data_IF_814839201692
#
_entry.id   IF_814839201692
#
_cell.length_a   1.000
_cell.length_b   1.000
_cell.length_c   1.000
_cell.angle_alpha   90.00
_cell.angle_beta   90.00
_cell.angle_gamma   90.00
#
_symmetry.space_group_name_H-M   'P 1'
#
loop_
_entity.id
_entity.type
_entity.pdbx_description
1 polymer ?
#
# COMPACT_ATOMS: atom_id res chain seq x y z
N UNK A 1 39.67 14.83 -10.11
CA UNK A 1 39.41 13.97 -9.34
C UNK A 1 38.41 14.52 -8.68
N UNK A 2 36.88 14.51 -8.73
CA UNK A 2 35.94 14.79 -7.69
C UNK A 2 35.60 14.25 -6.56
N UNK A 3 36.02 15.10 -5.84
CA UNK A 3 35.46 14.41 -4.30
C UNK A 3 33.92 14.04 -4.37
N UNK A 4 33.50 12.96 -4.66
CA UNK A 4 31.84 12.76 -4.32
C UNK A 4 31.95 12.99 -2.42
N UNK A 5 31.00 13.96 -2.41
CA UNK A 5 30.57 14.31 -1.40
C UNK A 5 29.64 13.13 -0.76
N UNK A 6 30.52 12.92 0.73
CA UNK A 6 29.82 11.83 1.08
C UNK A 6 28.60 11.68 1.78
N UNK A 7 27.83 10.31 1.51
CA UNK A 7 26.55 10.74 1.45
C UNK A 7 26.38 10.18 3.00
N UNK A 8 25.50 11.03 4.13
CA UNK A 8 25.76 10.64 5.83
C UNK A 8 24.31 10.61 5.78
N UNK A 9 24.27 9.83 7.34
CA UNK A 9 22.94 9.06 7.38
C UNK A 9 21.64 10.60 8.15
N UNK A 10 22.18 11.43 8.38
CA UNK A 10 21.69 12.82 9.14
C UNK A 10 20.66 13.50 7.53
N UNK A 11 22.04 13.16 6.53
CA UNK A 11 20.82 13.85 5.42
C UNK A 11 19.73 13.38 4.78
N UNK A 12 20.31 12.33 4.55
CA UNK A 12 19.21 10.99 4.07
C UNK A 12 18.16 11.16 4.78
N UNK A 13 18.13 11.26 6.38
CA UNK A 13 16.98 11.37 7.09
C UNK A 13 16.25 12.57 7.20
N UNK A 14 17.02 13.48 7.53
CA UNK A 14 16.17 14.71 6.63
C UNK A 14 15.66 14.73 5.62
N UNK A 15 15.95 14.13 4.67
CA UNK A 15 15.53 14.42 3.21
C UNK A 15 14.14 13.12 3.62
N UNK A 16 14.14 12.37 3.97
CA UNK A 16 12.77 11.22 4.33
C UNK A 16 12.00 12.18 5.47
N UNK A 17 12.24 12.53 6.58
CA UNK A 17 11.59 13.13 6.87
C UNK A 17 10.79 14.76 5.75
N UNK A 18 11.43 15.25 5.54
CA UNK A 18 10.79 16.32 4.49
C UNK A 18 9.48 15.51 3.91
N UNK A 19 9.91 14.18 2.82
CA UNK A 19 9.58 13.30 1.59
C UNK A 19 8.01 13.02 2.55
N UNK A 20 8.65 12.34 3.67
CA UNK A 20 7.33 11.84 4.63
C UNK A 20 6.30 12.86 4.91
N UNK A 21 6.59 14.23 4.89
CA UNK A 21 5.95 15.50 5.70
C UNK A 21 5.74 15.46 7.14
N UNK A 22 6.91 15.21 7.98
CA UNK A 22 7.41 14.89 9.32
C UNK A 22 7.75 16.35 9.61
N UNK A 23 7.66 17.12 8.75
CA UNK A 23 8.25 18.93 9.51
C UNK A 23 6.85 19.62 9.60
N UNK A 24 6.36 20.44 10.68
CA UNK A 24 4.78 21.14 10.43
C UNK A 24 4.93 21.90 9.59
N UNK A 25 5.85 22.55 8.67
CA UNK A 25 5.71 23.50 7.51
C UNK A 25 5.04 22.43 6.21
N UNK A 26 5.27 21.55 6.16
CA UNK A 26 4.62 20.37 5.54
C UNK A 26 3.95 19.63 5.55
N UNK A 27 3.14 19.44 7.04
CA UNK A 27 2.08 18.53 7.50
C UNK A 27 0.78 18.82 6.36
N UNK A 28 -0.08 17.25 6.61
CA UNK A 28 -1.44 17.15 5.63
C UNK A 28 -2.34 17.94 6.48
N UNK A 29 -3.11 18.71 5.71
CA UNK A 29 -4.50 19.43 6.34
C UNK A 29 -5.60 19.48 5.95
N UNK A 30 -5.86 18.53 4.77
CA UNK A 30 -7.10 17.87 4.57
C UNK A 30 -6.97 17.52 3.14
N UNK A 31 -7.73 16.87 2.00
CA UNK A 31 -7.88 15.71 1.11
C UNK A 31 -7.31 15.94 0.17
N UNK A 32 -6.85 17.57 -0.22
CA UNK A 32 -6.07 17.81 -1.49
C UNK A 32 -4.49 17.59 -1.46
N UNK A 33 -4.31 18.06 -0.13
CA UNK A 33 -2.42 17.54 0.56
C UNK A 33 -2.37 16.52 0.60
N UNK A 34 -3.71 15.87 1.27
CA UNK A 34 -3.29 14.25 1.40
C UNK A 34 -3.42 13.46 -0.22
N UNK A 35 -3.85 13.50 -0.97
CA UNK A 35 -3.65 12.97 -2.22
C UNK A 35 -2.70 13.69 -2.74
N UNK A 36 -1.99 14.80 -2.80
CA UNK A 36 -0.68 15.02 -2.87
C UNK A 36 0.77 14.24 -2.19
N UNK A 37 -0.03 14.14 -1.06
CA UNK A 37 1.28 13.28 -0.40
C UNK A 37 1.24 11.90 -0.92
N UNK A 38 0.56 10.76 -0.74
CA UNK A 38 -0.01 9.59 -1.96
C UNK A 38 0.49 9.45 -2.89
N UNK A 39 0.29 10.39 -3.88
CA UNK A 39 1.06 10.36 -5.27
C UNK A 39 2.70 10.64 -5.04
N UNK A 40 3.15 11.67 -4.43
CA UNK A 40 4.63 11.62 -4.21
C UNK A 40 5.44 10.75 -3.52
N UNK A 41 4.75 10.02 -2.52
CA UNK A 41 5.20 9.11 -2.16
C UNK A 41 5.06 7.05 -2.59
N UNK A 42 3.92 7.66 -3.67
CA UNK A 42 3.55 5.83 -3.85
C UNK A 42 2.52 5.62 -3.45
N UNK A 43 2.74 4.96 -2.20
CA UNK A 43 1.64 4.59 -0.97
C UNK A 43 2.51 5.11 0.33
N UNK A 44 1.40 4.66 1.21
CA UNK A 44 1.31 5.04 2.70
C UNK A 44 0.53 4.48 3.24
N UNK A 45 0.93 3.88 4.57
CA UNK A 45 0.20 3.37 5.82
C UNK A 45 -0.66 4.35 6.65
N UNK A 46 -1.74 4.19 7.42
CA UNK A 46 -2.48 4.89 7.55
C UNK A 46 -2.24 5.26 9.13
N UNK A 47 -1.87 4.39 9.78
CA UNK A 47 -1.73 4.69 11.20
C UNK A 47 -0.02 3.61 11.75
N UNK A 48 0.35 2.61 10.82
CA UNK A 48 0.75 1.21 11.05
C UNK A 48 2.50 2.26 10.47
N UNK A 49 3.24 2.51 11.40
CA UNK A 49 4.57 2.67 11.11
C UNK A 49 5.24 1.57 10.68
N UNK A 50 6.12 1.79 9.82
CA UNK A 50 6.98 0.07 8.91
C UNK A 50 8.13 0.39 9.19
N UNK A 51 8.80 -0.55 9.90
CA UNK A 51 10.47 -0.38 10.10
C UNK A 51 11.14 -0.54 9.00
N UNK A 52 10.19 -1.00 7.69
CA UNK A 52 10.87 -0.64 6.58
C UNK A 52 11.13 0.55 5.73
N UNK A 53 10.52 1.34 6.87
CA UNK A 53 10.73 3.11 6.15
C UNK A 53 9.18 2.90 5.45
N UNK A 54 8.32 2.64 5.36
CA UNK A 54 6.93 3.21 4.40
C UNK A 54 6.92 4.54 5.27
N UNK A 55 6.04 5.33 4.19
CA UNK A 55 5.38 6.11 4.49
C UNK A 55 4.20 6.07 5.13
N UNK A 56 3.78 7.17 6.57
CA UNK A 56 2.52 7.24 7.19
C UNK A 56 1.98 8.29 7.03
N UNK A 57 0.14 8.03 6.62
CA UNK A 57 -0.42 9.15 6.84
C UNK A 57 -0.70 10.18 7.68
N UNK A 58 -0.87 9.65 9.47
CA UNK A 58 -1.08 9.85 10.58
C UNK A 58 0.59 10.65 10.46
N UNK A 59 1.77 10.33 10.35
CA UNK A 59 2.72 10.89 10.50
C UNK A 59 2.69 12.51 9.84
N UNK A 60 2.22 12.42 8.87
CA UNK A 60 2.46 12.96 7.47
C UNK A 60 1.01 14.47 8.17
N UNK A 61 0.28 13.92 8.53
CA UNK A 61 -0.78 14.42 9.57
C UNK A 61 -0.38 15.37 10.39
N UNK A 62 0.38 14.84 11.42
CA UNK A 62 1.22 15.44 12.57
C UNK A 62 1.83 16.25 12.23
N UNK A 63 2.61 16.18 11.09
CA UNK A 63 4.24 16.69 11.27
C UNK A 63 5.20 16.65 11.82
N UNK A 64 5.29 15.17 11.92
CA UNK A 64 5.84 14.90 13.18
C UNK A 64 6.73 12.94 12.69
N UNK A 65 7.83 12.69 12.79
CA UNK A 65 8.35 11.62 12.97
C UNK A 65 7.48 11.03 14.71
N UNK A 66 7.10 10.20 14.49
CA UNK A 66 6.86 9.05 16.20
C UNK A 66 5.55 10.11 16.89
N UNK A 67 4.46 10.45 16.23
CA UNK A 67 3.75 10.82 17.05
C UNK A 67 3.74 10.34 18.53
N UNK A 68 3.42 10.67 19.59
CA UNK A 68 2.86 10.24 20.39
C UNK A 68 1.10 9.59 20.57
N UNK A 69 0.68 8.88 20.81
CA UNK A 69 -0.90 8.43 20.30
C UNK A 69 -1.58 8.66 21.57
N UNK A 70 -2.20 9.72 21.29
CA UNK A 70 -3.15 10.39 22.11
C UNK A 70 -4.37 10.06 22.67
N UNK A 71 -4.29 10.40 24.54
CA UNK A 71 -5.01 9.54 25.32
C UNK A 71 -6.58 9.35 25.19
N UNK A 72 -7.05 10.42 24.41
CA UNK A 72 -8.11 10.82 24.24
C UNK A 72 -8.31 10.98 22.61
N UNK A 73 -8.06 9.89 21.98
CA UNK A 73 -8.13 9.65 20.31
C UNK A 73 -9.15 9.51 19.54
N UNK A 74 -10.48 10.03 20.24
CA UNK A 74 -12.03 9.64 19.58
C UNK A 74 -11.75 11.40 19.75
N UNK A 75 -11.37 12.22 19.99
CA UNK A 75 -11.19 14.20 19.86
C UNK A 75 -10.26 14.37 19.61
N UNK A 76 -8.83 13.58 19.13
CA UNK A 76 -7.86 14.40 18.44
C UNK A 76 -8.16 14.64 17.04
N UNK A 77 -8.00 15.99 16.70
CA UNK A 77 -8.09 16.49 15.05
C UNK A 77 -7.72 15.60 14.49
N UNK A 78 -6.09 15.25 14.55
CA UNK A 78 -4.65 14.87 13.74
C UNK A 78 -5.47 13.51 13.33
N UNK A 79 -6.15 12.68 14.25
CA UNK A 79 -6.73 11.12 13.81
C UNK A 79 -8.03 11.05 13.22
N UNK A 80 -8.59 12.06 13.87
CA UNK A 80 -10.09 12.40 13.21
C UNK A 80 -9.47 12.53 11.80
N UNK A 81 -9.02 13.81 11.27
CA UNK A 81 -8.69 14.08 9.88
C UNK A 81 -7.89 13.01 9.21
N UNK A 82 -7.12 11.80 9.41
CA UNK A 82 -6.54 10.93 9.47
C UNK A 82 -7.71 9.53 8.95
N UNK A 83 -8.29 9.32 9.58
CA UNK A 83 -9.84 8.53 9.78
C UNK A 83 -10.72 8.92 8.26
N UNK A 84 -10.89 10.18 8.56
CA UNK A 84 -12.14 11.36 7.37
C UNK A 84 -10.76 11.13 6.17
N UNK A 85 -10.03 11.15 5.76
CA UNK A 85 -8.93 10.90 4.64
C UNK A 85 -8.77 9.76 4.31
N UNK A 86 -8.64 8.85 5.23
CA UNK A 86 -8.95 7.09 4.99
C UNK A 86 -10.22 6.98 4.37
N UNK A 87 -11.36 7.68 4.46
CA UNK A 87 -12.68 6.91 4.05
C UNK A 87 -12.89 7.94 2.46
N UNK A 88 -12.28 8.85 2.62
CA UNK A 88 -13.13 10.23 1.43
C UNK A 88 -11.89 9.80 0.60
N UNK A 89 -11.16 9.51 0.69
CA UNK A 89 -9.69 9.66 -0.82
C UNK A 89 -9.97 8.50 -1.51
N UNK A 90 -10.51 7.09 -0.97
CA UNK A 90 -10.99 5.76 -1.45
C UNK A 90 -12.47 6.33 -2.23
N UNK A 91 -12.90 6.47 -1.39
CA UNK A 91 -14.77 6.62 -2.06
C UNK A 91 -14.80 7.30 -3.26
N UNK A 92 -13.67 8.14 -3.52
CA UNK A 92 -14.13 9.37 -4.48
C UNK A 92 -13.02 8.60 -5.43
N UNK A 93 -12.14 7.34 -5.20
CA UNK A 93 -11.45 6.54 -6.42
C UNK A 93 -10.21 7.35 -6.79
N UNK A 94 -9.50 8.39 -5.41
CA UNK A 94 -8.62 8.95 -5.57
C UNK A 94 -7.31 8.17 -5.32
N UNK A 95 -7.75 6.85 -4.49
CA UNK A 95 -6.38 6.31 -4.26
C UNK A 95 -7.05 4.84 -3.68
N UNK A 96 -6.39 3.77 -4.17
CA UNK A 96 -6.87 2.28 -3.36
C UNK A 96 -6.46 2.39 -2.06
N UNK A 97 -7.59 1.67 -1.71
CA UNK A 97 -7.79 1.31 -0.12
C UNK A 97 -7.19 -0.08 0.10
N UNK A 98 -6.11 -0.58 0.56
CA UNK A 98 -6.50 -2.22 0.77
C UNK A 98 -5.19 -2.87 1.77
N UNK A 99 -4.89 -3.94 1.91
CA UNK A 99 -4.10 -4.43 2.48
C UNK A 99 -2.81 -5.55 1.65
N UNK A 100 -1.86 -4.58 1.17
CA UNK A 100 -0.89 -4.82 -0.18
C UNK A 100 0.42 -5.41 0.25
N UNK A 101 0.85 -4.83 1.93
CA UNK A 101 1.92 -5.07 2.31
C UNK A 101 1.87 -5.77 3.36
N UNK A 102 2.09 -7.07 4.18
CA UNK A 102 2.41 -7.46 5.27
C UNK A 102 0.82 -7.40 5.95
N UNK A 103 -0.02 -7.65 5.17
CA UNK A 103 -1.57 -7.67 5.72
C UNK A 103 -2.16 -6.67 6.76
N UNK A 104 -1.24 -5.02 6.11
CA UNK A 104 -1.41 -4.00 6.92
C UNK A 104 -1.91 -2.96 6.03
N UNK A 105 -3.10 -2.17 6.50
CA UNK A 105 -3.92 -1.26 5.88
C UNK A 105 -3.19 0.30 4.50
N UNK A 106 -3.06 0.23 3.85
CA UNK A 106 -2.37 1.24 2.96
C UNK A 106 -3.52 1.78 2.02
N UNK A 107 -2.82 3.29 2.02
CA UNK A 107 -3.42 3.91 0.64
C UNK A 107 -2.48 3.72 -0.54
N UNK A 108 -2.42 3.39 -1.56
CA UNK A 108 -2.20 3.23 -2.94
C UNK A 108 -2.10 4.48 -3.69
N UNK A 109 -1.24 5.35 -4.59
CA UNK A 109 -1.34 6.06 -5.77
C UNK A 109 -2.19 5.30 -7.22
N UNK A 110 -3.26 5.68 -7.54
CA UNK A 110 -3.40 5.03 -8.83
C UNK A 110 -2.93 5.05 -10.21
N UNK A 111 -1.44 5.37 -9.97
CA UNK A 111 -0.78 5.43 -11.04
C UNK A 111 -0.23 4.41 -10.75
N UNK A 112 0.57 4.02 -9.66
CA UNK A 112 1.34 2.80 -9.38
C UNK A 112 0.15 1.34 -8.82
N UNK A 113 -0.64 1.76 -8.91
CA UNK A 113 -1.83 0.45 -8.56
C UNK A 113 -1.58 -0.70 -9.67
N UNK A 114 -1.27 0.17 -10.88
CA UNK A 114 -1.47 -1.47 -11.87
C UNK A 114 0.04 -2.26 -11.73
N UNK A 115 0.84 -1.55 -11.10
CA UNK A 115 2.13 -2.71 -10.82
C UNK A 115 1.66 -3.18 -9.58
N UNK A 116 1.36 -2.76 -8.62
CA UNK A 116 0.90 -3.92 -7.01
C UNK A 116 0.10 -5.33 -7.83
N UNK A 117 -1.10 -4.80 -8.69
CA UNK A 117 -1.78 -5.81 -9.31
C UNK A 117 -1.19 -6.71 -10.46
N UNK A 118 -0.33 -6.52 -10.65
CA UNK A 118 1.16 -7.06 -11.88
C UNK A 118 1.49 -7.98 -10.80
N UNK A 119 2.13 -7.64 -10.05
CA UNK A 119 2.74 -8.04 -8.61
C UNK A 119 2.29 -9.27 -7.79
N UNK A 120 0.65 -8.58 -8.05
CA UNK A 120 -0.22 -10.06 -6.92
C UNK A 120 -1.16 -10.97 -7.74
N UNK A 121 -1.50 -10.47 -8.99
CA UNK A 121 -2.11 -11.56 -9.78
C UNK A 121 -2.01 -11.05 -11.25
N UNK A 122 -1.00 -10.67 -11.41
CA UNK A 122 -0.28 -10.70 -13.12
C UNK A 122 -1.85 -10.63 -13.86
N UNK A 123 -1.85 -11.60 -14.73
CA UNK A 123 -2.93 -11.51 -15.72
C UNK A 123 -4.25 -12.25 -14.93
N UNK A 124 -4.92 -12.71 -14.41
CA UNK A 124 -5.16 -13.01 -13.15
C UNK A 124 -6.72 -12.12 -13.67
N UNK A 125 -8.04 -12.64 -13.98
CA UNK A 125 -9.44 -11.72 -13.54
C UNK A 125 -10.01 -12.35 -12.36
N UNK A 126 -11.35 -11.78 -11.67
CA UNK A 126 -11.84 -11.94 -10.75
C UNK A 126 -12.38 -13.38 -10.86
N UNK A 127 -12.76 -13.42 -12.09
CA UNK A 127 -13.38 -15.10 -12.68
C UNK A 127 -12.42 -16.57 -12.45
N UNK A 128 -11.43 -15.43 -12.38
CA UNK A 128 -9.53 -17.18 -11.92
C UNK A 128 -10.26 -17.14 -10.95
N UNK A 129 -11.08 -16.82 -9.50
CA UNK A 129 -10.96 -17.51 -8.14
C UNK A 129 -11.09 -19.17 -7.87
N UNK A 130 -12.02 -19.56 -8.73
CA UNK A 130 -12.15 -21.20 -8.76
C UNK A 130 -10.63 -21.60 -8.80
N UNK A 131 -9.78 -21.25 -9.73
CA UNK A 131 -8.21 -21.99 -10.03
C UNK A 131 -7.49 -21.84 -8.97
N UNK A 132 -7.31 -20.52 -8.33
CA UNK A 132 -6.70 -20.34 -7.08
C UNK A 132 -7.45 -21.58 -6.17
N UNK A 133 -8.86 -21.33 -5.84
CA UNK A 133 -9.12 -22.37 -4.31
C UNK A 133 -8.71 -23.97 -5.26
N UNK A 134 -8.80 -24.04 -6.09
CA UNK A 134 -8.25 -25.59 -6.46
C UNK A 134 -7.16 -25.93 -6.49
N UNK A 135 -6.35 -24.87 -6.59
CA UNK A 135 -4.73 -25.31 -6.09
C UNK A 135 -4.36 -24.95 -4.87
N UNK A 136 -5.71 -24.45 -3.93
CA UNK A 136 -5.32 -24.65 -2.60
C UNK A 136 -4.64 -23.40 -2.02
N UNK A 137 -4.80 -22.05 -2.95
CA UNK A 137 -4.37 -21.01 -2.06
C UNK A 137 -5.57 -20.14 -2.05
N UNK A 138 -6.59 -20.39 -2.08
CA UNK A 138 -7.48 -19.49 -1.61
C UNK A 138 -8.58 -20.72 -0.42
N UNK A 139 -9.14 -19.92 0.62
CA UNK A 139 -9.86 -20.74 1.56
C UNK A 139 -11.24 -20.80 0.68
N UNK A 140 -11.57 -22.05 1.49
CA UNK A 140 -13.01 -22.44 1.08
C UNK A 140 -14.15 -21.19 1.82
N UNK A 141 -13.97 -20.50 2.50
CA UNK A 141 -14.56 -19.16 2.73
C UNK A 141 -14.76 -18.04 1.70
N UNK A 142 -13.33 -17.89 1.39
CA UNK A 142 -12.99 -16.81 0.23
C UNK A 142 -13.58 -17.21 -0.67
N UNK A 143 -13.84 -18.64 -1.15
CA UNK A 143 -14.53 -19.13 -2.48
C UNK A 143 -15.60 -19.00 -2.28
N UNK A 144 -16.72 -18.85 -0.91
CA UNK A 144 -18.06 -18.37 -0.85
C UNK A 144 -18.31 -17.12 -1.17
N UNK A 145 -17.44 -15.99 -0.60
CA UNK A 145 -17.57 -14.91 -0.77
C UNK A 145 -17.37 -14.83 -2.51
N UNK A 146 -16.54 -14.89 -3.11
CA UNK A 146 -16.55 -14.65 -4.73
C UNK A 146 -17.70 -15.30 -4.93
N UNK A 147 -18.37 -16.68 -4.91
CA UNK A 147 -19.19 -16.89 -5.40
C UNK A 147 -20.45 -16.01 -5.75
N UNK A 148 -20.68 -14.55 -3.56
CA UNK A 148 -21.26 -14.52 -4.08
C UNK A 148 -21.54 -12.98 -4.67
N UNK A 149 -19.98 -12.72 -4.43
CA UNK A 149 -19.84 -11.27 -5.09
C UNK A 149 -19.39 -11.54 -6.76
N UNK A 150 -19.19 -12.62 -7.55
CA UNK A 150 -19.60 -12.50 -8.78
C UNK A 150 -21.04 -12.66 -9.05
N UNK A 151 -22.18 -13.11 -8.62
CA UNK A 151 -23.07 -13.55 -8.56
C UNK A 151 -24.12 -11.80 -8.61
N UNK A 152 -23.47 -11.27 -7.52
CA UNK A 152 -24.31 -9.61 -7.16
C UNK A 152 -22.52 -8.73 -6.33
N UNK A 153 -22.64 -7.71 -7.04
CA UNK A 153 -21.77 -6.88 -6.52
C UNK A 153 -22.18 -5.36 -7.08
N UNK A 154 -22.22 -3.71 -6.40
CA UNK A 154 -21.68 -4.47 -4.86
C UNK A 154 -22.22 -4.84 -3.69
N UNK A 155 -22.12 -5.47 -2.86
CA UNK A 155 -22.68 -5.50 -1.38
C UNK A 155 -22.43 -4.90 -0.44
N UNK A 156 -23.10 -4.76 0.79
CA UNK A 156 -23.08 -3.98 1.72
C UNK A 156 -22.50 -5.52 2.74
N UNK A 157 -21.73 -5.25 3.50
CA UNK A 157 -21.06 -6.38 4.77
C UNK A 157 -22.39 -7.12 5.46
N UNK A 158 -23.65 -6.94 5.67
CA UNK A 158 -24.23 -7.56 6.43
C UNK A 158 -25.19 -8.18 5.57
N UNK A 159 -25.79 -8.00 4.44
CA UNK A 159 -26.04 -8.80 3.19
C UNK A 159 -25.19 -9.66 2.53
N UNK A 160 -23.22 -9.38 2.41
CA UNK A 160 -22.37 -10.32 2.08
C UNK A 160 -22.69 -11.45 2.68
N UNK A 161 -22.71 -11.06 4.20
CA UNK A 161 -22.32 -12.30 5.13
C UNK A 161 -23.91 -12.98 5.04
N UNK A 162 -24.84 -12.93 5.04
CA UNK A 162 -26.13 -13.21 4.53
C UNK A 162 -26.22 -14.42 4.05
N UNK A 163 -25.53 -13.92 2.38
CA UNK A 163 -25.22 -14.40 1.47
C UNK A 163 -24.48 -15.58 1.14
N UNK A 164 -23.73 -15.69 2.18
CA UNK A 164 -22.56 -16.50 3.04
C UNK A 164 -22.74 -17.63 4.01
N UNK A 165 -24.30 -17.26 4.54
CA UNK A 165 -24.97 -17.86 5.71
C UNK A 165 -23.73 -17.80 7.08
N UNK A 166 -23.10 -16.66 7.24
CA UNK A 166 -22.22 -16.17 8.37
C UNK A 166 -22.97 -14.81 9.16
N UNK A 167 -23.60 -14.95 9.46
CA UNK A 167 -24.47 -13.53 10.07
C UNK A 167 -24.30 -14.29 11.68
N UNK A 168 -23.83 -15.09 11.69
CA UNK A 168 -23.77 -15.41 13.49
C UNK A 168 -22.71 -14.92 13.64
N UNK A 169 -22.54 -13.96 15.21
CA UNK A 169 -21.11 -13.81 15.78
C UNK A 169 -20.36 -14.71 15.76
N UNK A 170 -20.40 -16.66 15.78
CA UNK A 170 -19.17 -17.00 16.10
C UNK A 170 -18.67 -16.78 14.43
N UNK A 171 -19.09 -16.89 13.53
CA UNK A 171 -18.31 -16.87 12.09
C UNK A 171 -17.92 -15.68 12.23
N UNK A 172 -17.71 -14.50 12.56
CA UNK A 172 -17.02 -13.19 12.22
C UNK A 172 -15.73 -13.21 12.31
N UNK A 173 -14.75 -14.21 13.15
CA UNK A 173 -13.21 -14.29 12.78
C UNK A 173 -13.15 -14.96 11.59
N UNK A 174 -13.73 -15.90 11.06
CA UNK A 174 -13.72 -16.67 9.93
C UNK A 174 -13.92 -16.08 8.82
N UNK A 175 -15.20 -14.90 9.05
CA UNK A 175 -15.29 -14.14 7.80
C UNK A 175 -14.43 -13.20 7.46
N UNK A 176 -14.06 -12.13 8.42
CA UNK A 176 -12.86 -11.16 8.73
C UNK A 176 -11.32 -11.67 7.93
N UNK A 177 -11.19 -13.21 8.90
CA UNK A 177 -10.01 -13.85 7.86
C UNK A 177 -9.93 -14.10 6.40
N UNK A 178 -11.34 -14.48 5.62
CA UNK A 178 -11.46 -14.42 4.21
C UNK A 178 -11.74 -12.83 3.44
N UNK A 179 -12.17 -12.16 4.36
CA UNK A 179 -11.86 -10.77 3.70
C UNK A 179 -10.58 -10.11 3.92
N UNK A 180 -9.49 -10.64 4.55
CA UNK A 180 -8.43 -9.88 4.47
C UNK A 180 -7.32 -10.86 3.51
N UNK A 181 -7.87 -12.40 3.51
CA UNK A 181 -6.99 -12.89 2.44
C UNK A 181 -7.93 -12.32 1.13
N UNK A 182 -9.03 -12.12 1.04
CA UNK A 182 -9.40 -11.60 -0.35
C UNK A 182 -8.61 -10.49 -0.69
N UNK A 183 -8.79 -9.54 0.00
CA UNK A 183 -8.27 -8.03 -0.23
C UNK A 183 -6.72 -7.86 -0.44
N UNK A 184 -6.21 -9.59 0.16
CA UNK A 184 -4.64 -9.18 -0.12
C UNK A 184 -4.53 -9.74 -1.40
N UNK A 185 -5.54 -10.66 -1.60
CA UNK A 185 -5.13 -11.53 -3.34
C UNK A 185 -5.87 -10.16 -4.38
N UNK A 186 -6.36 -9.00 -3.79
CA UNK A 186 -6.87 -7.99 -5.20
C UNK A 186 -8.01 -8.69 -5.70
N UNK A 187 -9.16 -9.57 -5.26
CA UNK A 187 -10.10 -9.85 -5.23
C UNK A 187 -11.22 -8.59 -5.09
N UNK A 188 -11.05 -8.44 -4.26
CA UNK A 188 -12.11 -7.65 -3.60
C UNK A 188 -11.86 -6.13 -3.17
N UNK A 189 -12.57 -4.89 -2.93
CA UNK A 189 -11.97 -3.89 -2.53
C UNK A 189 -13.32 -3.28 -1.27
N UNK A 190 -12.68 -2.60 -0.51
CA UNK A 190 -13.63 -1.74 0.47
C UNK A 190 -13.88 -0.41 -0.69
N UNK A 191 -15.08 -0.28 -1.25
CA UNK A 191 -15.31 1.19 -2.40
C UNK A 191 -16.22 1.97 -1.22
N UNK A 192 -16.63 1.79 0.03
CA UNK A 192 -17.55 2.65 0.84
C UNK A 192 -17.28 2.55 2.21
N UNK A 193 -17.37 3.38 3.11
CA UNK A 193 -17.30 2.95 4.57
C UNK A 193 -18.77 4.19 4.54
N UNK A 194 -20.16 3.31 5.29
CA UNK A 194 -21.39 4.14 5.64
C UNK A 194 -21.54 4.16 6.65
N UNK A 195 -21.44 5.75 7.86
CA UNK A 195 -22.08 5.07 9.20
C UNK A 195 -23.25 5.26 9.59
N UNK A 196 -24.43 6.03 8.64
CA UNK A 196 -25.47 6.17 8.93
C UNK A 196 -26.30 5.44 7.95
N UNK A 197 -27.92 4.50 8.32
CA UNK A 197 -28.25 4.61 9.60
C UNK A 197 -27.11 3.62 10.96
N UNK A 198 -26.48 2.98 10.23
CA UNK A 198 -26.14 2.11 10.76
C UNK A 198 -24.78 1.19 10.09
N UNK A 199 -23.58 1.78 10.46
CA UNK A 199 -21.93 1.37 10.15
C UNK A 199 -21.55 0.35 9.31
N UNK A 200 -21.78 0.30 8.02
CA UNK A 200 -21.78 -0.86 6.88
C UNK A 200 -20.01 -0.52 6.04
N UNK A 201 -19.65 -1.58 5.99
CA UNK A 201 -19.00 -1.43 4.91
C UNK A 201 -19.37 -2.41 3.19
N UNK A 202 -18.98 -1.54 2.54
CA UNK A 202 -19.78 -1.57 0.83
C UNK A 202 -18.33 -2.48 0.25
N UNK A 203 -18.69 -3.46 -0.34
CA UNK A 203 -17.44 -4.62 -0.76
C UNK A 203 -18.29 -4.71 -2.47
N UNK A 204 -16.88 -4.49 -3.09
CA UNK A 204 -16.83 -4.14 -4.64
C UNK A 204 -15.82 -5.60 -5.49
N UNK A 205 -16.08 -6.15 -6.23
CA UNK A 205 -15.33 -6.92 -7.27
C UNK A 205 -14.04 -5.87 -7.21
N UNK A 206 -12.84 -5.83 -7.19
CA UNK A 206 -11.59 -4.85 -7.62
C UNK A 206 -11.68 -4.40 -8.91
N UNK A 207 -11.75 -5.14 -9.71
CA UNK A 207 -12.17 -5.09 -11.58
C UNK A 207 -13.24 -4.31 -12.21
N UNK A 208 -14.35 -4.49 -11.48
CA UNK A 208 -15.13 -3.86 -11.33
C UNK A 208 -15.13 -2.19 -10.68
N UNK A 209 -14.57 -2.23 -10.21
CA UNK A 209 -14.15 -0.98 -9.37
C UNK A 209 -12.92 -0.12 -9.64
N UNK A 210 -12.10 -0.54 -10.03
CA UNK A 210 -10.89 0.40 -10.91
C UNK A 210 -10.96 -0.85 -12.08
N UNK A 211 -11.54 -0.54 -13.28
CA UNK A 211 -11.48 -1.52 -14.61
C UNK A 211 -10.48 -1.12 -15.17
N UNK A 212 -9.50 0.47 -15.40
CA UNK A 212 -9.07 0.55 -16.11
C UNK A 212 -7.88 0.18 -15.71
N UNK A 213 -7.14 0.83 -14.10
CA UNK A 213 -5.89 -0.04 -13.12
C UNK A 213 -5.98 -1.01 -13.69
N UNK A 214 -6.72 -2.08 -13.26
CA UNK A 214 -6.87 -3.83 -13.36
C UNK A 214 -6.25 -4.12 -14.86
N UNK A 215 -7.27 -3.21 -16.18
CA UNK A 215 -6.66 -3.59 -17.37
C UNK A 215 -5.11 -3.19 -17.27
N UNK A 216 -5.00 -2.08 -17.39
CA UNK A 216 -3.40 -1.94 -17.05
C UNK A 216 -2.28 -2.96 -16.56
N UNK A 217 -2.76 -3.06 -15.26
CA UNK A 217 -2.02 -4.17 -14.59
C UNK A 217 -1.82 -5.45 -14.93
N UNK A 218 -2.53 -6.22 -15.77
CA UNK A 218 -2.96 -7.20 -16.60
C UNK A 218 -2.34 -7.50 -17.30
N UNK A 219 -1.53 -5.94 -18.13
CA UNK A 219 -0.82 -6.57 -19.56
C UNK A 219 0.55 -5.62 -19.19
N UNK A 220 1.11 -5.10 -18.02
CA UNK A 220 2.01 -4.85 -17.25
C UNK A 220 3.08 -6.11 -17.15
N UNK A 221 3.87 -6.11 -17.49
CA UNK A 221 5.21 -7.25 -17.55
C UNK A 221 5.79 -7.17 -15.82
N UNK A 222 5.63 -8.90 -15.05
CA UNK A 222 6.50 -8.45 -13.96
C UNK A 222 7.70 -7.80 -13.37
N UNK A 223 8.63 -7.93 -14.11
CA UNK A 223 10.16 -7.44 -14.32
C UNK A 223 9.75 -5.90 -14.39
N UNK A 224 8.78 -4.87 -15.16
CA UNK A 224 8.78 -3.71 -15.08
C UNK A 224 7.94 -3.38 -13.71
N UNK A 225 6.70 -4.14 -13.31
CA UNK A 225 6.10 -3.93 -12.17
C UNK A 225 6.92 -3.92 -11.05
N UNK A 226 8.35 -5.04 -10.68
CA UNK A 226 9.00 -4.76 -9.65
C UNK A 226 9.59 -3.46 -9.49
N UNK A 227 10.77 -3.51 -11.01
CA UNK A 227 11.40 -2.47 -10.94
C UNK A 227 10.54 -1.00 -10.55
N UNK A 228 9.07 -0.78 -11.07
CA UNK A 228 8.48 0.66 -10.53
C UNK A 228 8.16 0.94 -9.27
N UNK A 229 8.24 -0.46 -8.53
CA UNK A 229 7.19 -0.32 -7.29
C UNK A 229 8.93 -0.20 -6.32
N UNK A 230 9.71 -0.48 -6.84
CA UNK A 230 10.74 -0.49 -5.97
C UNK A 230 11.46 0.78 -5.96
N UNK A 231 11.00 1.52 -7.06
CA UNK A 231 11.86 2.91 -7.45
C UNK A 231 11.15 3.99 -7.19
N UNK A 232 9.69 3.55 -6.76
CA UNK A 232 9.10 4.81 -5.94
C UNK A 232 8.48 4.47 -4.93
N UNK A 233 8.67 3.23 -4.63
CA UNK A 233 9.28 3.20 -2.94
C UNK A 233 10.54 3.91 -2.69
N UNK A 234 11.72 3.93 -3.32
CA UNK A 234 13.06 4.17 -3.18
C UNK A 234 12.86 5.76 -3.47
N UNK A 235 12.05 6.22 -4.09
CA UNK A 235 11.54 7.79 -3.84
C UNK A 235 11.22 8.44 -2.73
N UNK A 236 10.24 7.53 -1.97
CA UNK A 236 9.89 8.07 -0.82
C UNK A 236 10.59 7.88 0.06
N UNK A 237 11.35 6.38 0.37
CA UNK A 237 12.19 6.33 1.38
C UNK A 237 13.40 6.95 1.45
N UNK A 238 13.66 7.37 0.24
CA UNK A 238 15.04 7.85 0.16
C UNK A 238 16.22 6.64 -0.02
N UNK A 239 16.16 5.69 0.81
CA UNK A 239 17.26 5.24 1.09
C UNK A 239 16.54 3.41 1.66
N UNK A 240 17.35 2.65 1.46
CA UNK A 240 16.85 1.41 1.60
C UNK A 240 17.92 0.01 1.74
N UNK A 241 18.06 -1.39 1.77
CA UNK A 241 18.59 -2.44 1.48
C UNK A 241 17.94 -3.55 0.28
N UNK A 242 18.36 -4.08 -0.39
CA UNK A 242 17.94 -5.37 -0.55
C UNK A 242 17.16 -6.15 -0.03
N UNK A 243 17.36 -6.33 1.16
CA UNK A 243 16.61 -7.47 2.22
C UNK A 243 15.87 -6.44 2.42
N UNK A 244 15.70 -5.56 3.06
CA UNK A 244 14.74 -4.48 3.23
C UNK A 244 13.52 -4.61 1.64
N UNK A 245 13.76 -4.21 0.52
CA UNK A 245 12.98 -4.74 -0.39
C UNK A 245 12.51 -6.10 -0.80
N UNK A 246 12.91 -7.21 -0.33
CA UNK A 246 12.71 -8.42 -0.66
C UNK A 246 11.73 -8.76 0.34
N UNK A 247 11.88 -8.48 1.58
CA UNK A 247 10.97 -8.52 3.00
C UNK A 247 9.63 -7.66 2.68
N UNK A 248 9.75 -6.41 2.09
CA UNK A 248 8.92 -5.53 2.35
C UNK A 248 7.77 -6.20 1.40
N UNK A 249 8.08 -6.15 0.45
CA UNK A 249 7.50 -6.66 -1.04
C UNK A 249 7.19 -8.07 -1.26
N UNK A 250 7.90 -9.54 -0.68
CA UNK A 250 7.50 -10.49 -0.45
C UNK A 250 8.08 -11.15 -2.03
N UNK A 251 8.95 -10.35 -2.27
CA UNK A 251 9.69 -10.47 -3.68
C UNK A 251 11.17 -11.53 -3.54
N UNK A 252 11.29 -12.26 -4.68
CA UNK A 252 12.63 -13.55 -4.19
C UNK A 252 13.85 -12.77 -4.42
N UNK A 253 15.01 -12.94 -3.61
CA UNK A 253 15.95 -12.02 -4.04
C UNK A 253 16.80 -11.63 -5.31
N UNK A 254 16.61 -12.82 -6.55
CA UNK A 254 17.17 -12.35 -7.82
C UNK A 254 16.07 -11.39 -8.41
N UNK A 255 14.80 -11.69 -8.46
CA UNK A 255 14.20 -10.02 -8.90
C UNK A 255 14.60 -8.99 -8.48
N UNK A 256 14.44 -8.48 -7.16
CA UNK A 256 15.48 -7.62 -6.45
C UNK A 256 16.58 -7.14 -6.94
N UNK A 257 17.97 -8.12 -7.31
CA UNK A 257 18.93 -7.74 -7.86
C UNK A 257 18.53 -7.32 -9.38
N UNK A 258 17.96 -7.74 -10.24
CA UNK A 258 17.82 -7.44 -11.54
C UNK A 258 16.81 -6.41 -11.57
N UNK A 259 16.24 -6.24 -10.91
CA UNK A 259 15.32 -4.43 -10.70
C UNK A 259 16.34 -3.29 -10.33
N UNK A 260 16.96 -3.68 -9.28
CA UNK A 260 18.26 -2.73 -8.80
C UNK A 260 18.70 -2.47 -9.93
N UNK A 261 19.70 -3.69 -10.84
CA UNK A 261 20.74 -3.26 -11.92
C UNK A 261 19.94 -2.29 -12.87
N UNK A 262 18.76 -2.84 -13.30
CA UNK A 262 18.34 -1.98 -13.91
C UNK A 262 17.74 -0.05 -13.72
N UNK A 263 17.46 -0.05 -12.58
CA UNK A 263 17.08 1.25 -11.70
C UNK A 263 18.73 1.87 -11.73
N UNK A 264 19.71 1.02 -11.37
CA UNK A 264 21.15 1.67 -11.29
C UNK A 264 21.37 2.41 -13.25
N UNK A 265 20.61 1.22 -14.09
CA UNK A 265 21.51 1.65 -15.03
C UNK A 265 20.89 2.72 -15.47
N UNK A 266 19.83 2.89 -15.15
CA UNK A 266 18.85 4.15 -15.74
C UNK A 266 18.91 5.44 -14.88
N UNK A 267 19.91 5.21 -14.12
CA UNK A 267 20.61 6.23 -12.97
C UNK A 267 19.49 6.81 -11.76
N UNK A 268 17.97 6.11 -11.69
CA UNK A 268 17.08 5.98 -10.77
C UNK A 268 17.66 6.16 -9.31
N UNK A 269 18.66 4.93 -9.13
CA UNK A 269 18.97 4.46 -7.73
C UNK A 269 20.09 4.61 -7.60
N UNK A 270 21.32 4.50 -6.69
CA UNK A 270 22.80 3.66 -6.29
C UNK A 270 22.50 2.93 -5.70
N UNK A 271 23.29 1.46 -6.04
CA UNK A 271 23.32 0.98 -5.04
C UNK A 271 24.42 0.26 -4.59
N UNK A 272 24.69 -0.63 -3.55
CA UNK A 272 26.16 -0.51 -2.76
C UNK A 272 26.98 0.48 -2.33
N UNK A 273 26.17 1.59 -1.91
CA UNK A 273 26.58 2.99 -1.06
C UNK A 273 26.94 2.88 0.21
N UNK A 274 27.75 3.03 0.66
CA UNK A 274 28.36 3.49 2.55
C UNK A 274 28.04 4.54 2.44
N UNK A 275 27.42 4.88 3.67
CA UNK A 275 26.44 6.06 4.19
C UNK A 275 26.96 5.96 5.36
N UNK A 276 27.66 7.57 5.72
CA UNK A 276 28.68 7.52 7.06
C UNK A 276 27.78 7.40 7.95
N UNK A 277 27.61 6.97 9.35
CA UNK A 277 26.99 7.01 10.21
C UNK A 277 25.99 5.86 9.94
N UNK A 278 25.86 4.60 9.02
CA UNK A 278 24.57 3.48 9.12
C UNK A 278 26.30 2.57 8.78
N UNK A 279 26.00 1.09 9.09
CA UNK A 279 26.39 0.21 8.85
C UNK A 279 26.05 -1.33 7.84
N UNK A 280 26.89 -1.24 6.97
CA UNK A 280 26.61 -1.84 5.98
C UNK A 280 26.38 -1.37 4.52
N UNK A 281 25.78 -1.84 3.57
CA UNK A 281 25.49 -1.38 2.15
C UNK A 281 24.15 -1.31 1.78
N UNK A 282 23.97 0.22 1.05
CA UNK A 282 22.71 0.69 1.21
C UNK A 282 22.29 1.01 -0.27
N UNK A 283 21.18 1.00 -0.41
CA UNK A 283 20.39 1.39 -2.27
C UNK A 283 19.87 3.18 -1.71
N UNK A 284 20.42 3.90 -2.62
CA UNK A 284 19.86 5.23 -2.15
C UNK A 284 19.22 5.91 -3.58
N UNK A 285 18.10 6.34 -3.44
CA UNK A 285 17.58 7.08 -4.57
C UNK A 285 18.25 8.52 -5.11
N UNK A 286 18.43 8.50 -6.18
CA UNK A 286 19.03 9.37 -6.55
C UNK A 286 19.19 10.62 -7.09
N UNK A 287 18.25 11.22 -5.98
CA UNK A 287 17.28 12.79 -5.11
C UNK A 287 18.36 12.61 -4.00
N UNK A 288 18.60 11.58 -3.26
CA UNK A 288 19.64 11.61 -2.00
C UNK A 288 20.84 11.66 -1.89
N UNK A 289 20.97 11.58 -2.94
CA UNK A 289 22.96 11.14 -3.30
C UNK A 289 23.44 12.16 -3.94
N UNK A 290 22.83 13.31 -3.62
CA UNK A 290 23.02 14.81 -4.15
C UNK A 290 23.69 15.15 -3.24
#
# INVERSE_FOLDING_TARGET
>A
MQERAMVTADSLRRLRDRRFHRLPTHRVQGERGALAFVREVGFCSTFYRFPEGVACLWEAVAGRSNPRWPRHSHHDAGIGLTWDLKDTLPARKRVYYGKLLKGRPLLVALDLFPMFYALVRGRQRARDYRVEYEAGRLSHTARRIMDAMIREHPQYTRELRANVFMLEPSKTRQFERAMAELQQGLWLVKSEERYEPTFSYRWDLLEAWLPEEVAEGRCLPREAAVAGVIERYAHGAVFTTERLLGRLFGLPPDEVVRALAKLCRAGAIRADCAVEGLPGRWVVHSSGAR
#
